data_IF_502368664117
#
_entry.id   IF_502368664117
#
_cell.length_a   1.000
_cell.length_b   1.000
_cell.length_c   1.000
_cell.angle_alpha   90.00
_cell.angle_beta   90.00
_cell.angle_gamma   90.00
#
_symmetry.space_group_name_H-M   'P 1'
#
loop_
_entity.id
_entity.type
_entity.pdbx_description
1 polymer ?
#
# COMPACT_ATOMS: atom_id res chain seq x y z
N UNK A 1 -2.50 18.91 -3.69
CA UNK A 1 -1.87 18.06 -2.94
C UNK A 1 -0.40 17.04 -3.72
N UNK A 2 0.15 16.77 -3.06
CA UNK A 2 1.16 15.83 -3.39
C UNK A 2 0.58 14.59 -3.31
N UNK A 3 1.01 13.91 -4.93
CA UNK A 3 0.71 12.15 -5.04
C UNK A 3 1.42 11.54 -4.41
N UNK A 4 2.71 11.75 -3.29
CA UNK A 4 3.55 10.87 -2.71
C UNK A 4 3.66 10.82 -1.34
N UNK A 5 3.52 9.58 -0.80
CA UNK A 5 3.40 9.18 -0.03
C UNK A 5 4.85 7.90 0.27
N UNK A 6 4.79 7.54 1.77
CA UNK A 6 5.68 6.69 2.15
C UNK A 6 4.89 5.75 3.54
N UNK A 7 4.86 4.36 2.95
CA UNK A 7 4.74 3.10 3.59
C UNK A 7 5.66 2.95 5.17
N UNK A 8 4.44 3.28 6.33
CA UNK A 8 5.57 3.58 7.45
C UNK A 8 6.26 1.96 7.92
N UNK A 9 5.76 1.17 6.92
CA UNK A 9 6.32 -0.22 7.51
C UNK A 9 7.47 -0.74 7.24
N UNK A 10 8.16 0.05 6.46
CA UNK A 10 9.56 0.05 5.71
C UNK A 10 10.21 0.64 6.97
N UNK A 11 9.96 1.45 7.47
CA UNK A 11 10.49 1.75 8.89
C UNK A 11 10.01 1.35 10.36
N UNK A 12 9.65 0.54 10.10
CA UNK A 12 8.38 -0.26 11.42
C UNK A 12 9.36 -0.62 13.09
N UNK A 13 11.11 -0.67 12.99
CA UNK A 13 11.50 -0.52 14.25
C UNK A 13 11.77 0.64 14.52
N UNK A 14 12.11 1.90 13.57
CA UNK A 14 12.48 2.98 13.71
C UNK A 14 11.17 4.03 14.78
N UNK A 15 9.98 2.94 14.15
CA UNK A 15 8.58 3.59 14.68
C UNK A 15 8.38 3.28 15.55
N UNK A 16 8.46 2.26 15.49
CA UNK A 16 8.35 1.45 17.01
C UNK A 16 9.17 1.98 18.13
N UNK A 17 10.63 2.09 18.05
CA UNK A 17 11.53 2.78 18.96
C UNK A 17 11.02 4.04 19.12
N UNK A 18 10.89 5.22 18.21
CA UNK A 18 11.10 6.64 18.38
C UNK A 18 9.86 6.87 17.55
N UNK A 19 8.33 7.24 17.25
CA UNK A 19 7.46 7.69 16.33
C UNK A 19 7.43 9.24 16.09
N UNK A 20 7.70 9.85 17.14
CA UNK A 20 7.99 10.83 16.33
C UNK A 20 9.39 11.55 15.97
N UNK A 21 10.65 11.02 16.22
CA UNK A 21 11.41 10.92 15.24
C UNK A 21 11.52 10.46 14.16
N UNK A 22 11.09 9.40 14.28
CA UNK A 22 10.91 8.73 12.45
C UNK A 22 9.74 9.32 11.39
N UNK A 23 8.61 10.10 11.91
CA UNK A 23 7.84 11.26 11.11
C UNK A 23 8.31 12.55 11.26
N UNK A 24 9.32 12.53 12.33
CA UNK A 24 10.20 13.84 11.74
C UNK A 24 11.17 13.67 10.95
N UNK A 25 11.85 12.80 10.54
CA UNK A 25 13.13 12.08 9.59
C UNK A 25 11.98 12.28 8.52
N UNK A 26 11.06 11.48 8.16
CA UNK A 26 10.13 11.55 7.14
C UNK A 26 9.68 12.56 6.96
N UNK A 27 9.34 13.88 7.38
CA UNK A 27 8.84 15.33 7.10
C UNK A 27 10.18 15.52 6.50
N UNK A 28 11.02 16.00 7.46
CA UNK A 28 12.52 16.07 6.61
C UNK A 28 12.98 15.98 5.26
N UNK A 29 12.86 14.68 4.92
CA UNK A 29 13.11 13.93 3.54
C UNK A 29 12.38 15.34 2.56
N UNK A 30 11.14 15.41 2.66
CA UNK A 30 10.16 16.26 1.57
C UNK A 30 9.12 15.43 1.67
N UNK A 31 8.67 14.50 2.52
CA UNK A 31 7.05 13.61 2.53
C UNK A 31 6.27 14.84 2.97
N UNK A 32 5.04 15.02 2.85
CA UNK A 32 4.10 15.84 3.69
C UNK A 32 2.86 14.69 3.32
N UNK A 33 2.95 13.55 3.27
CA UNK A 33 2.12 12.01 3.46
C UNK A 33 2.60 10.89 3.75
N UNK A 34 2.27 10.21 4.46
CA UNK A 34 2.40 8.81 4.91
C UNK A 34 1.03 8.21 4.96
N UNK A 35 1.35 6.52 5.07
CA UNK A 35 0.62 5.22 5.38
C UNK A 35 1.20 4.49 6.34
N UNK A 36 0.21 4.58 7.37
CA UNK A 36 0.69 4.01 8.57
C UNK A 36 0.01 2.54 8.52
N UNK A 37 0.33 1.78 9.55
CA UNK A 37 -0.01 0.68 9.79
C UNK A 37 -0.21 0.95 11.13
N UNK A 38 -1.10 -0.57 11.63
CA UNK A 38 -1.36 -0.61 13.52
C UNK A 38 -2.07 0.47 13.72
N UNK A 39 -2.77 0.90 12.88
CA UNK A 39 -3.82 2.09 13.38
C UNK A 39 -4.55 2.64 14.73
N UNK A 40 -4.94 1.09 15.26
CA UNK A 40 -5.68 1.09 16.43
C UNK A 40 -4.43 1.63 17.69
N UNK A 41 -3.69 0.69 17.58
CA UNK A 41 -2.08 0.31 18.81
C UNK A 41 -1.79 1.90 18.89
N UNK A 42 -1.81 2.54 17.77
CA UNK A 42 -0.84 3.80 17.09
C UNK A 42 -1.64 4.96 17.13
N UNK A 43 -2.81 5.23 17.60
CA UNK A 43 -3.62 6.68 17.02
C UNK A 43 -3.10 7.85 18.17
N UNK A 44 -2.77 7.51 19.26
CA UNK A 44 -2.26 8.79 19.83
C UNK A 44 -1.09 9.55 19.37
N UNK A 45 0.02 8.50 19.07
CA UNK A 45 1.41 8.66 18.65
C UNK A 45 1.77 9.04 16.92
N UNK A 46 0.59 8.53 16.60
CA UNK A 46 -0.24 8.82 15.11
C UNK A 46 -0.34 10.31 15.12
N UNK A 47 -1.22 10.00 15.62
CA UNK A 47 -1.82 11.54 16.09
C UNK A 47 -1.23 13.13 16.27
N UNK A 48 -0.54 13.03 17.40
CA UNK A 48 0.83 13.53 17.64
C UNK A 48 1.63 13.80 16.84
N UNK A 49 2.32 12.98 16.18
CA UNK A 49 3.82 13.00 15.25
C UNK A 49 3.17 13.40 13.88
N UNK A 50 1.73 13.38 13.61
CA UNK A 50 1.33 14.15 12.31
C UNK A 50 0.92 15.08 12.18
N UNK A 51 0.24 15.63 13.32
CA UNK A 51 -0.26 17.31 13.62
C UNK A 51 1.77 18.04 13.69
N UNK A 52 2.18 17.54 14.32
CA UNK A 52 3.63 18.10 14.56
C UNK A 52 4.40 18.19 13.69
N UNK A 53 4.49 17.64 12.77
CA UNK A 53 5.40 17.46 11.32
C UNK A 53 4.24 18.23 10.24
N UNK A 54 3.40 18.17 10.18
CA UNK A 54 2.48 18.94 8.98
C UNK A 54 2.02 17.61 8.20
N UNK A 55 2.04 16.58 8.67
CA UNK A 55 1.74 15.15 7.79
C UNK A 55 0.11 14.54 7.68
N UNK A 56 -0.12 14.57 6.80
CA UNK A 56 -1.35 13.98 6.34
C UNK A 56 -1.10 12.56 6.20
N UNK A 57 -2.03 11.48 6.29
CA UNK A 57 -2.11 10.04 6.45
C UNK A 57 -3.58 9.69 5.09
N UNK A 58 -3.64 9.72 3.82
CA UNK A 58 -4.71 9.59 3.18
C UNK A 58 -5.41 8.09 2.93
N UNK A 59 -4.00 6.97 3.45
CA UNK A 59 -4.17 6.11 3.24
C UNK A 59 -3.73 5.33 4.31
N UNK A 60 -4.16 3.91 5.14
CA UNK A 60 -3.55 3.30 6.24
C UNK A 60 -3.48 1.81 5.79
N UNK A 61 -2.68 0.95 5.92
CA UNK A 61 -2.92 -0.48 6.17
C UNK A 61 -3.61 -1.23 7.59
N UNK A 62 -4.08 -2.09 8.09
CA UNK A 62 -4.72 -2.47 8.59
C UNK A 62 -5.54 -3.67 8.21
N UNK A 63 -5.69 -4.61 8.95
CA UNK A 63 -6.53 -6.13 8.74
C UNK A 63 -7.87 -6.22 9.05
N UNK A 64 -8.76 -6.23 7.83
CA UNK A 64 -10.28 -6.00 8.25
C UNK A 64 -10.58 -7.21 8.21
N UNK A 65 -10.40 -8.38 7.29
CA UNK A 65 -10.28 -9.79 7.39
C UNK A 65 -10.83 -10.56 8.90
N UNK A 66 -11.44 -10.73 9.75
CA UNK A 66 -11.36 -11.34 11.15
C UNK A 66 -10.89 -10.15 12.22
N UNK A 67 -11.09 -8.92 12.10
CA UNK A 67 -10.60 -7.95 12.91
C UNK A 67 -11.89 -7.20 13.28
N UNK A 68 -12.10 -6.43 14.37
CA UNK A 68 -12.51 -5.35 15.19
C UNK A 68 -12.46 -4.05 14.15
N UNK A 69 -13.66 -4.36 13.22
CA UNK A 69 -13.57 -3.17 12.06
C UNK A 69 -13.99 -1.89 12.73
N UNK A 70 -15.21 -1.83 13.35
CA UNK A 70 -15.71 -0.71 13.66
C UNK A 70 -14.25 -0.03 14.71
N UNK A 71 -13.52 -0.90 15.35
CA UNK A 71 -12.23 -0.16 15.98
C UNK A 71 -11.45 0.57 15.08
N UNK A 72 -10.95 -0.07 14.03
CA UNK A 72 -10.28 0.35 12.85
C UNK A 72 -10.70 1.19 12.14
N UNK A 73 -12.13 1.55 11.80
CA UNK A 73 -12.22 2.54 11.12
C UNK A 73 -12.91 3.50 12.03
N UNK A 74 -13.35 3.90 13.61
CA UNK A 74 -13.18 4.97 14.51
C UNK A 74 -11.54 5.50 14.57
N UNK A 75 -10.41 4.64 14.33
CA UNK A 75 -8.99 5.23 14.39
C UNK A 75 -8.73 5.92 13.60
N UNK A 76 -8.97 5.42 12.32
CA UNK A 76 -8.73 5.89 10.74
C UNK A 76 -9.50 7.11 10.95
N UNK A 77 -10.73 7.55 11.01
CA UNK A 77 -11.41 8.74 11.15
C UNK A 77 -11.03 9.73 11.98
N UNK A 78 -10.59 9.46 13.15
CA UNK A 78 -9.98 10.12 13.91
C UNK A 78 -8.19 10.66 13.71
N UNK A 79 -7.91 9.90 12.91
CA UNK A 79 -6.54 10.35 12.12
C UNK A 79 -6.69 11.18 10.75
N UNK A 80 -8.08 11.13 10.06
CA UNK A 80 -8.14 11.85 9.62
C UNK A 80 -7.96 10.95 7.30
N UNK A 81 -8.01 9.40 8.04
CA UNK A 81 -7.73 8.34 6.73
C UNK A 81 -8.73 8.26 6.19
N UNK A 82 -8.66 8.40 5.14
CA UNK A 82 -9.93 8.35 3.90
C UNK A 82 -10.21 6.82 3.24
N UNK A 83 -9.25 6.01 3.07
CA UNK A 83 -8.66 4.57 3.11
C UNK A 83 -8.29 4.13 3.96
N UNK A 84 -8.79 3.04 4.33
CA UNK A 84 -7.94 1.37 4.98
C UNK A 84 -7.87 0.51 4.03
N UNK A 85 -6.64 0.17 4.05
CA UNK A 85 -6.51 -1.31 2.88
C UNK A 85 -5.72 -2.63 4.03
N UNK A 86 -6.78 -3.32 3.51
CA UNK A 86 -6.10 -4.54 3.89
C UNK A 86 -5.05 -5.08 3.59
N UNK A 87 -3.91 -5.40 4.06
CA UNK A 87 -2.54 -5.72 3.57
C UNK A 87 -2.53 -7.01 3.00
N UNK A 88 -3.01 -7.98 3.67
CA UNK A 88 -2.76 -9.68 3.54
C UNK A 88 -3.83 -10.60 3.54
N UNK A 89 -3.93 -11.14 2.54
CA UNK A 89 -4.92 -12.57 2.36
C UNK A 89 -3.51 -13.70 2.35
N UNK A 90 -3.50 -14.61 3.42
CA UNK A 90 -2.35 -15.80 3.32
C UNK A 90 -2.68 -16.78 1.56
N UNK A 91 -1.69 -16.87 1.23
CA UNK A 91 -1.43 -17.80 0.26
C UNK A 91 -2.07 -18.51 -0.51
N UNK A 92 -2.70 -19.27 0.27
CA UNK A 92 -3.54 -20.63 0.36
C UNK A 92 -4.58 -20.56 -0.11
N UNK A 93 -5.15 -18.97 0.07
CA UNK A 93 -6.50 -18.86 -0.09
C UNK A 93 -6.90 -18.44 -1.78
N UNK A 94 -5.47 -18.21 -2.41
CA UNK A 94 -5.52 -18.21 -3.82
C UNK A 94 -5.54 -18.56 -4.92
N UNK A 95 -5.87 -20.48 -4.38
CA UNK A 95 -5.54 -21.26 -5.04
C UNK A 95 -7.04 -21.78 -5.73
N UNK A 96 -8.43 -21.79 -4.91
CA UNK A 96 -9.37 -22.01 -5.32
C UNK A 96 -10.53 -20.57 -5.06
N UNK A 97 -11.56 -20.99 -6.54
CA UNK A 97 -12.48 -19.87 -7.08
C UNK A 97 -13.35 -19.26 -5.85
N UNK A 98 -13.73 -20.15 -4.59
CA UNK A 98 -14.43 -20.56 -3.65
C UNK A 98 -13.97 -19.53 -2.42
N UNK A 99 -12.24 -19.96 -2.43
CA UNK A 99 -12.03 -18.76 -1.30
C UNK A 99 -11.11 -17.34 -1.64
N UNK A 100 -11.50 -17.27 -2.77
CA UNK A 100 -11.38 -16.00 -3.41
C UNK A 100 -12.38 -15.24 -3.45
N UNK A 101 -13.62 -15.85 -3.62
CA UNK A 101 -15.31 -15.47 -3.72
C UNK A 101 -14.99 -15.01 -1.85
N UNK A 102 -15.24 -15.97 -1.21
CA UNK A 102 -15.05 -15.30 0.01
C UNK A 102 -14.09 -14.07 0.84
N UNK A 103 -12.88 -14.37 -0.25
CA UNK A 103 -11.95 -13.00 0.29
C UNK A 103 -12.88 -11.95 -0.07
N UNK A 104 -13.53 -11.87 -1.35
CA UNK A 104 -13.99 -10.81 -1.95
C UNK A 104 -15.43 -10.29 -1.20
N UNK A 105 -16.06 -11.13 -0.67
CA UNK A 105 -17.52 -11.13 0.18
C UNK A 105 -17.53 -9.88 1.77
N UNK A 106 -16.77 -11.08 2.05
CA UNK A 106 -15.21 -10.25 3.45
C UNK A 106 -15.54 -8.74 2.92
N UNK A 107 -14.66 -8.30 2.58
CA UNK A 107 -13.77 -7.41 2.08
C UNK A 107 -15.53 -5.92 1.77
N UNK A 108 -16.26 -7.00 0.79
CA UNK A 108 -17.46 -6.09 0.83
C UNK A 108 -18.47 -6.17 1.56
N UNK A 109 -18.28 -6.86 2.87
CA UNK A 109 -18.97 -6.78 3.60
C UNK A 109 -18.42 -5.46 4.64
N UNK A 110 -17.28 -5.45 4.52
CA UNK A 110 -16.35 -4.06 5.31
C UNK A 110 -16.54 -3.16 4.94
N UNK A 111 -16.67 -2.94 3.46
CA UNK A 111 -16.61 -1.86 3.18
C UNK A 111 -18.42 -1.23 3.14
N UNK A 112 -18.92 -1.95 3.61
CA UNK A 112 -20.55 -1.34 4.22
C UNK A 112 -20.50 -0.63 5.66
N UNK A 113 -19.68 -1.84 6.78
CA UNK A 113 -19.26 -1.03 8.11
C UNK A 113 -18.41 0.53 7.98
N UNK A 114 -17.60 0.59 7.22
CA UNK A 114 -16.75 1.70 6.49
C UNK A 114 -17.40 3.02 6.56
N UNK A 115 -18.29 2.88 5.87
CA UNK A 115 -19.52 3.86 4.80
C UNK A 115 -20.18 4.67 6.34
N UNK A 116 -20.36 3.46 7.14
CA UNK A 116 -20.75 4.86 8.98
C UNK A 116 -19.79 5.52 9.31
N UNK A 117 -18.69 5.24 8.88
CA UNK A 117 -17.44 6.11 9.28
C UNK A 117 -16.79 7.08 8.38
N UNK A 118 -17.53 7.26 6.64
CA UNK A 118 -16.63 7.84 5.97
C UNK A 118 -15.92 7.37 5.30
N UNK A 119 -15.00 6.05 5.74
CA UNK A 119 -14.11 5.79 5.48
C UNK A 119 -14.16 4.62 4.27
N UNK A 120 -13.39 4.36 3.01
CA UNK A 120 -13.07 3.49 2.47
C UNK A 120 -12.46 2.38 2.25
N UNK A 121 -12.78 1.39 2.26
CA UNK A 121 -12.00 -0.22 2.19
C UNK A 121 -11.19 -0.24 1.17
N UNK A 122 -10.12 -0.82 0.89
CA UNK A 122 -9.03 -1.43 0.24
C UNK A 122 -8.86 -2.53 0.15
N UNK A 123 -7.94 -2.77 -0.89
CA UNK A 123 -6.82 -4.35 -0.57
C UNK A 123 -5.69 -4.08 -1.79
N UNK A 124 -4.96 -4.68 -1.20
CA UNK A 124 -3.61 -4.94 -1.49
C UNK A 124 -3.08 -6.14 -1.74
N UNK A 125 -2.04 -6.40 -2.82
CA UNK A 125 -1.82 -7.49 -3.18
C UNK A 125 0.13 -7.95 -3.12
N UNK A 126 0.17 -8.88 -3.03
CA UNK A 126 1.51 -9.69 -3.14
C UNK A 126 1.73 -9.98 -4.46
N UNK A 127 2.98 -10.89 -4.31
CA UNK A 127 2.99 -11.53 -5.74
C UNK A 127 2.06 -12.97 -6.02
N UNK A 128 2.04 -13.37 -4.61
CA UNK A 128 1.01 -14.72 -4.82
C UNK A 128 -0.14 -14.76 -6.04
N UNK A 129 -1.01 -13.74 -5.34
CA UNK A 129 -2.33 -13.36 -6.01
C UNK A 129 -1.83 -13.06 -7.44
N UNK A 130 -1.12 -12.32 -8.33
CA UNK A 130 -0.80 -12.46 -9.16
C UNK A 130 0.17 -13.80 -10.40
N UNK A 131 0.76 -14.91 -9.19
CA UNK A 131 0.93 -15.82 -9.93
C UNK A 131 0.07 -17.04 -9.49
N UNK A 132 -1.26 -16.95 -8.60
CA UNK A 132 -2.02 -17.83 -8.82
C UNK A 132 -2.90 -17.71 -10.35
N UNK A 133 -3.15 -18.64 -10.68
CA UNK A 133 -3.71 -18.59 -11.98
C UNK A 133 -5.44 -19.40 -11.85
N UNK A 134 -6.54 -18.27 -11.98
CA UNK A 134 -7.83 -19.33 -12.18
C UNK A 134 -8.34 -19.42 -13.70
N UNK A 135 -8.65 -20.48 -14.13
CA UNK A 135 -9.27 -20.48 -15.75
C UNK A 135 -7.84 -19.49 -16.78
N UNK A 136 -6.75 -19.68 -16.35
CA UNK A 136 -5.57 -18.57 -17.41
C UNK A 136 -5.50 -17.21 -16.40
N UNK A 137 -6.05 -16.58 -15.96
CA UNK A 137 -6.35 -15.37 -15.16
C UNK A 137 -5.69 -14.84 -13.91
N UNK A 138 -4.92 -14.10 -13.62
CA UNK A 138 -4.49 -14.12 -12.38
C UNK A 138 -5.75 -14.10 -11.31
N UNK A 139 -5.17 -14.74 -10.27
CA UNK A 139 -6.54 -14.72 -9.40
C UNK A 139 -6.46 -13.13 -8.41
N UNK A 140 -5.56 -12.36 -9.10
CA UNK A 140 -5.89 -10.94 -8.23
C UNK A 140 -6.93 -10.22 -8.86
N UNK A 141 -7.08 -10.63 -10.31
CA UNK A 141 -7.98 -9.99 -11.00
C UNK A 141 -9.45 -10.59 -11.33
N UNK A 142 -9.46 -12.09 -11.29
CA UNK A 142 -10.93 -12.79 -10.61
C UNK A 142 -11.63 -12.09 -8.72
N UNK A 143 -10.34 -11.87 -8.36
CA UNK A 143 -10.93 -11.20 -7.23
C UNK A 143 -11.18 -9.89 -7.45
N UNK A 144 -10.79 -8.84 -8.13
CA UNK A 144 -11.07 -7.73 -8.56
C UNK A 144 -12.61 -7.65 -8.64
N UNK A 145 -13.05 -8.44 -9.78
CA UNK A 145 -14.20 -8.58 -10.76
C UNK A 145 -15.02 -9.10 -9.22
N UNK A 146 -15.23 -9.65 -8.39
CA UNK A 146 -15.94 -9.59 -7.27
C UNK A 146 -16.49 -8.48 -6.31
N UNK A 147 -15.22 -7.97 -6.63
CA UNK A 147 -15.26 -6.68 -5.09
C UNK A 147 -16.41 -5.84 -5.63
N UNK A 148 -16.88 -4.97 -4.98
CA UNK A 148 -18.13 -4.01 -5.01
C UNK A 148 -17.42 -2.91 -5.54
N UNK A 149 -17.44 -1.95 -6.34
CA UNK A 149 -17.13 -1.18 -7.07
C UNK A 149 -16.60 -0.11 -5.79
N UNK A 150 -17.20 0.11 -4.51
CA UNK A 150 -16.60 0.96 -4.00
C UNK A 150 -15.45 0.63 -3.12
N UNK A 151 -14.99 -0.74 -3.15
CA UNK A 151 -13.83 -1.27 -2.29
C UNK A 151 -12.87 -0.73 -3.79
N UNK A 152 -11.72 -0.04 -2.88
CA UNK A 152 -10.81 0.70 -3.74
C UNK A 152 -9.47 -0.46 -4.28
N UNK A 153 -8.83 -0.19 -5.24
CA UNK A 153 -7.23 -1.44 -5.03
C UNK A 153 -6.22 -0.49 -4.57
N UNK A 154 -5.13 -0.56 -3.72
CA UNK A 154 -3.67 -0.85 -4.26
C UNK A 154 -2.84 -1.40 -4.83
N UNK A 155 -2.34 -0.97 -5.71
CA UNK A 155 -1.82 -2.07 -6.45
C UNK A 155 -0.05 -2.18 -6.18
N UNK A 156 0.97 -3.08 -5.26
CA UNK A 156 1.85 -3.31 -5.35
C UNK A 156 2.53 -4.07 -6.83
N UNK A 157 3.38 -2.74 -7.37
CA UNK A 157 3.75 -3.19 -8.71
C UNK A 157 5.10 -3.96 -8.61
N UNK A 158 5.74 -3.57 -7.67
CA UNK A 158 7.01 -4.95 -7.90
C UNK A 158 6.73 -6.03 -7.17
N UNK A 159 5.70 -6.41 -6.45
CA UNK A 159 4.94 -7.91 -6.16
C UNK A 159 3.93 -8.10 -7.49
N UNK A 160 3.52 -7.44 -8.22
CA UNK A 160 2.77 -7.62 -9.48
C UNK A 160 3.93 -8.24 -10.23
N UNK A 161 4.89 -7.47 -10.53
CA UNK A 161 6.05 -7.84 -11.95
C UNK A 161 6.64 -9.27 -10.82
N UNK A 162 7.11 -9.30 -10.03
CA UNK A 162 7.32 -10.52 -9.19
C UNK A 162 6.90 -11.71 -9.13
N UNK A 163 5.03 -11.61 -9.47
CA UNK A 163 4.16 -12.77 -9.41
C UNK A 163 4.14 -13.04 -11.29
N UNK A 164 5.09 -12.06 -12.09
CA UNK A 164 4.70 -12.47 -13.50
C UNK A 164 3.81 -11.80 -14.33
N UNK A 165 3.28 -10.70 -13.60
CA UNK A 165 2.30 -9.69 -14.71
C UNK A 165 2.94 -8.70 -14.92
N UNK A 166 2.80 -8.52 -16.26
CA UNK A 166 3.15 -6.72 -16.87
C UNK A 166 2.88 -5.94 -15.85
N UNK A 167 3.01 -4.94 -15.05
CA UNK A 167 2.04 -4.20 -13.84
C UNK A 167 1.52 -2.97 -14.57
N UNK A 168 2.28 -2.24 -15.57
CA UNK A 168 1.47 -1.14 -16.41
C UNK A 168 0.26 -1.40 -16.92
N UNK A 169 0.44 -2.58 -18.03
CA UNK A 169 -0.56 -3.52 -18.28
C UNK A 169 -1.93 -3.65 -17.38
N UNK A 170 -1.67 -4.48 -16.19
CA UNK A 170 -2.47 -4.56 -14.94
C UNK A 170 -3.20 -3.29 -14.40
N UNK A 171 -2.34 -2.40 -14.31
CA UNK A 171 -2.67 -1.33 -14.18
C UNK A 171 -3.91 -0.40 -14.84
N UNK A 172 -3.86 -0.75 -16.62
CA UNK A 172 -4.49 -0.33 -17.50
C UNK A 172 -5.74 -0.86 -17.26
N UNK A 173 -5.48 -2.53 -16.88
CA UNK A 173 -6.82 -3.27 -16.97
C UNK A 173 -7.77 -2.95 -15.64
N UNK A 174 -7.23 -2.73 -14.41
CA UNK A 174 -8.09 -2.60 -13.10
C UNK A 174 -8.63 -0.69 -13.31
N UNK A 175 -7.86 0.10 -14.40
CA UNK A 175 -8.14 1.47 -14.64
C UNK A 175 -8.59 2.13 -13.05
N UNK A 176 -9.64 2.83 -12.90
CA UNK A 176 -10.20 3.35 -11.78
C UNK A 176 -10.40 3.40 -10.44
N UNK A 177 -10.31 2.08 -10.46
CA UNK A 177 -10.12 1.29 -8.99
C UNK A 177 -8.96 1.22 -8.09
N UNK A 178 -7.70 1.68 -8.88
CA UNK A 178 -6.32 2.09 -8.34
C UNK A 178 -6.35 3.14 -7.70
N UNK A 179 -6.20 3.50 -6.59
CA UNK A 179 -6.32 4.60 -5.55
C UNK A 179 -4.67 4.60 -5.15
N UNK A 180 -4.08 3.22 -5.15
CA UNK A 180 -3.12 3.63 -4.05
C UNK A 180 -2.08 3.12 -5.05
N UNK A 181 -0.67 3.17 -5.35
CA UNK A 181 0.22 1.91 -5.98
C UNK A 181 1.22 1.78 -4.84
N UNK A 182 1.91 0.69 -4.48
CA UNK A 182 3.42 1.03 -4.05
C UNK A 182 4.64 0.79 -5.15
N UNK A 183 5.38 2.06 -4.50
CA UNK A 183 6.32 1.80 -5.59
C UNK A 183 7.79 1.32 -5.22
N UNK A 184 7.63 0.15 -5.21
CA UNK A 184 9.21 0.07 -5.10
C UNK A 184 10.17 -0.50 -6.17
N UNK A 185 11.22 -1.05 -6.02
CA UNK A 185 12.26 -1.36 -7.17
C UNK A 185 13.17 -2.71 -6.52
N UNK A 186 14.12 -3.04 -7.82
CA UNK A 186 15.04 -4.15 -7.36
C UNK A 186 15.31 -5.20 -8.29
N UNK A 187 15.79 -6.06 -8.12
CA UNK A 187 15.95 -7.55 -8.47
C UNK A 187 14.69 -8.59 -8.73
N UNK A 188 13.15 -8.16 -8.60
CA UNK A 188 12.38 -8.84 -8.55
C UNK A 188 11.78 -10.49 -7.63
N UNK A 189 12.87 -10.16 -6.72
CA UNK A 189 12.85 -11.50 -6.08
C UNK A 189 11.59 -11.24 -5.08
N UNK A 190 11.15 -12.90 -4.96
CA UNK A 190 9.93 -12.72 -4.22
C UNK A 190 9.53 -13.22 -2.54
N UNK A 191 10.93 -12.91 -2.12
CA UNK A 191 11.35 -13.36 -0.58
C UNK A 191 11.92 -11.46 -0.43
N UNK A 192 11.74 -10.85 -1.14
CA UNK A 192 11.98 -9.25 -0.74
C UNK A 192 13.67 -8.92 -0.48
N UNK A 193 14.21 -9.74 -0.92
CA UNK A 193 15.80 -9.74 -1.09
C UNK A 193 16.12 -8.80 -2.18
N UNK A 194 17.05 -7.52 -2.00
CA UNK A 194 17.78 -7.10 -3.03
C UNK A 194 16.75 -6.03 -3.53
N UNK A 195 16.08 -5.26 -2.56
CA UNK A 195 15.58 -4.16 -2.84
C UNK A 195 16.18 -2.88 -2.85
N UNK A 196 15.71 -1.47 -4.05
CA UNK A 196 16.57 -0.89 -4.10
C UNK A 196 15.49 0.16 -4.32
N UNK A 197 16.27 1.67 -3.86
CA UNK A 197 15.70 2.85 -3.81
C UNK A 197 15.02 3.24 -5.46
N UNK A 198 13.51 3.31 -5.67
CA UNK A 198 13.00 3.42 -7.05
C UNK A 198 14.00 4.31 -7.91
N UNK A 199 14.03 3.24 -9.61
CA UNK A 199 14.86 3.96 -10.49
C UNK A 199 16.39 3.17 -10.47
N UNK A 200 16.30 2.14 -9.17
CA UNK A 200 17.47 1.62 -9.42
C UNK A 200 17.51 0.43 -9.77
N UNK A 201 16.42 -0.34 -10.02
CA UNK A 201 16.11 -1.99 -10.25
C UNK A 201 15.66 -1.96 -11.63
N UNK A 202 14.47 -2.96 -11.67
CA UNK A 202 14.30 -3.56 -12.61
C UNK A 202 12.89 -3.18 -13.29
N UNK A 203 12.07 -2.61 -12.22
CA UNK A 203 10.76 -2.29 -12.12
C UNK A 203 10.82 -1.18 -13.67
N UNK A 204 9.60 -1.06 -14.54
CA UNK A 204 9.97 0.18 -15.77
C UNK A 204 9.09 1.24 -14.77
N UNK A 205 9.46 1.75 -13.99
CA UNK A 205 8.65 2.99 -12.84
C UNK A 205 8.12 3.98 -13.88
N UNK A 206 8.74 4.12 -14.79
CA UNK A 206 7.94 5.45 -16.10
C UNK A 206 6.82 4.87 -16.33
N UNK A 207 6.54 3.78 -16.95
CA UNK A 207 5.60 3.06 -17.53
C UNK A 207 4.17 2.42 -16.64
N UNK A 208 4.98 2.52 -15.27
CA UNK A 208 3.92 2.15 -14.07
C UNK A 208 3.16 3.19 -13.28
N UNK A 209 4.06 4.58 -13.33
CA UNK A 209 3.43 6.02 -13.31
C UNK A 209 2.21 6.33 -14.13
N UNK A 210 2.76 6.15 -15.50
CA UNK A 210 1.90 6.50 -16.55
C UNK A 210 0.69 5.74 -16.53
N UNK A 211 0.38 4.86 -16.22
CA UNK A 211 -0.54 3.89 -16.11
C UNK A 211 -1.43 4.06 -15.20
N UNK A 212 -1.13 4.85 -14.17
CA UNK A 212 -1.78 5.00 -13.36
C UNK A 212 -1.95 6.64 -12.47
N UNK A 213 -1.69 7.72 -13.63
CA UNK A 213 -1.60 9.08 -13.07
C UNK A 213 -2.13 9.59 -12.09
N UNK A 214 -3.07 9.11 -11.41
CA UNK A 214 -4.16 9.74 -10.43
C UNK A 214 -3.72 8.99 -8.79
N UNK A 215 -3.41 7.73 -8.89
CA UNK A 215 -2.85 7.11 -7.71
C UNK A 215 -2.01 7.95 -7.12
N UNK A 216 -2.45 7.55 -5.56
CA UNK A 216 -0.70 8.03 -4.95
C UNK A 216 0.17 7.42 -4.60
N UNK A 217 0.99 7.42 -4.80
CA UNK A 217 2.68 6.72 -5.10
C UNK A 217 2.55 6.59 -3.40
N UNK A 218 2.78 5.41 -3.36
CA UNK A 218 3.32 4.90 -2.11
C UNK A 218 5.07 4.22 -2.17
N UNK A 219 5.98 4.93 -1.35
CA UNK A 219 7.37 4.83 -1.09
C UNK A 219 7.22 3.11 -0.59
N UNK A 220 8.00 1.94 -0.63
CA UNK A 220 7.78 1.02 0.56
C UNK A 220 8.96 0.34 -0.07
N UNK A 221 9.62 -0.78 1.32
CA UNK A 221 10.94 -1.79 1.61
C UNK A 221 10.00 -2.28 2.20
N UNK A 222 10.07 -4.03 2.30
CA UNK A 222 9.61 -4.82 2.77
C UNK A 222 11.08 -5.27 3.83
N UNK A 223 12.10 -5.02 2.63
CA UNK A 223 13.91 -5.00 3.37
C UNK A 223 14.59 -4.48 2.53
N UNK A 224 15.41 -4.06 3.40
CA UNK A 224 16.86 -3.25 2.44
C UNK A 224 18.33 -3.45 3.42
N UNK A 225 18.92 -4.05 2.66
CA UNK A 225 20.48 -3.85 3.17
C UNK A 225 21.38 -2.54 3.17
N UNK A 226 21.12 -1.51 4.43
CA UNK A 226 21.53 -0.62 4.33
C UNK A 226 20.80 0.56 5.51
N UNK A 227 20.65 1.65 5.18
CA UNK A 227 19.96 2.79 5.66
C UNK A 227 18.57 3.02 5.07
N UNK A 228 17.93 3.00 5.75
CA UNK A 228 16.40 2.51 4.62
C UNK A 228 15.83 4.60 4.74
N UNK A 229 16.25 5.62 5.96
CA UNK A 229 16.31 6.58 5.50
C UNK A 229 16.34 7.18 4.23
N UNK A 230 17.90 6.76 3.99
CA UNK A 230 18.54 7.24 2.69
C UNK A 230 18.02 6.41 1.61
N UNK A 231 17.90 5.22 1.49
CA UNK A 231 17.22 4.65 0.67
C UNK A 231 15.93 4.85 -0.25
N UNK A 232 14.96 5.72 0.91
CA UNK A 232 13.81 6.65 0.87
C UNK A 232 13.91 7.75 0.60
N UNK A 233 14.96 8.50 1.12
CA UNK A 233 15.16 9.94 0.36
C UNK A 233 15.81 9.47 -1.12
N UNK A 234 16.70 8.93 -1.38
CA UNK A 234 16.45 8.49 -2.86
C UNK A 234 15.28 7.81 -3.67
N UNK A 235 14.62 7.47 -2.87
CA UNK A 235 12.93 7.18 -3.80
C UNK A 235 12.83 8.33 -3.79
N UNK A 236 12.36 9.44 -3.10
CA UNK A 236 11.79 10.69 -2.81
C UNK A 236 12.28 11.57 -3.92
N UNK A 237 13.59 11.78 -4.13
CA UNK A 237 14.11 12.33 -4.70
C UNK A 237 14.31 11.91 -6.58
N UNK A 238 14.06 10.54 -6.89
CA UNK A 238 14.17 10.14 -7.93
C UNK A 238 12.12 10.42 -8.36
N UNK A 239 11.31 10.05 -7.61
CA UNK A 239 9.78 10.40 -7.71
C UNK A 239 9.36 11.65 -8.09
N UNK A 240 10.02 12.80 -7.22
CA UNK A 240 10.01 13.90 -7.51
C UNK A 240 10.77 14.66 -8.48
N UNK A 241 11.60 14.27 -8.98
CA UNK A 241 12.66 14.87 -9.93
C UNK A 241 13.48 15.86 -9.39
N UNK A 242 13.72 16.15 -8.15
CA UNK A 242 14.42 16.92 -6.91
C UNK A 242 15.83 16.51 -7.68
N UNK A 243 16.96 17.04 -8.14
CA UNK A 243 18.11 16.97 -8.09
C UNK A 243 18.61 17.91 -7.59
N UNK A 244 18.87 17.71 -6.75
CA UNK A 244 19.45 18.26 -5.27
C UNK A 244 21.18 18.62 -5.73
#
# INVERSE_FOLDING_TARGET
MSLLSVQLYSVRDAFAADPADTLRRLAAIGFTQVEPYGVVENVEALRAGLAANGLTAPTAHARLIGADQPAVFAAAAELGIGLVIDPLVKPEQWQDPADIAATADALNAAAKVAAEHDVQVGYHNHWWELESRIDGRAAFEVFADQLDPAVALEVDTYWATAGGEDAAALLGRLGDRVKAIHVKDGGLATDATGQLPAGQGQLPIAAVLAAAPAALRVVEFDAFDGDLFEAIAASHTFLTGDRR
#
